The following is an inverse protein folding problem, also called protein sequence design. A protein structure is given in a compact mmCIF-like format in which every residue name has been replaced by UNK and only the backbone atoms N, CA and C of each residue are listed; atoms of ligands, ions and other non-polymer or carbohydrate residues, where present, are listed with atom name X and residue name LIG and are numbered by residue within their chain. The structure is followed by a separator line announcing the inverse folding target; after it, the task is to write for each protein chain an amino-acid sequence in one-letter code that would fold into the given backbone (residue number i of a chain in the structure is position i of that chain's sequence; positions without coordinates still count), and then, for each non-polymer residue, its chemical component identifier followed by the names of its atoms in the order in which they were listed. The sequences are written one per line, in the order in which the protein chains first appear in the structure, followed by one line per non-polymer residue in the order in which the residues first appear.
data_IF_362848066640
#
_entry.id   IF_362848066640
#
_cell.length_a   1.000
_cell.length_b   1.000
_cell.length_c   1.000
_cell.angle_alpha   90.00
_cell.angle_beta   90.00
_cell.angle_gamma   90.00
#
_symmetry.space_group_name_H-M   'P 1'
#
loop_
_entity.id
_entity.type
_entity.pdbx_description
1 polymer ?
#
# COMPACT_ATOMS: atom_id res chain seq x y z
N UNK A 1 4.21 -13.11 11.90
CA UNK A 1 3.00 -11.95 12.51
C UNK A 1 2.57 -11.98 13.53
N UNK A 2 3.33 -11.06 15.09
CA UNK A 2 3.07 -11.10 16.22
C UNK A 2 1.31 -11.41 16.64
N UNK A 3 0.67 -12.67 17.70
CA UNK A 3 -0.17 -12.73 18.10
C UNK A 3 -0.45 -11.90 19.22
N UNK A 4 -1.65 -11.30 18.95
CA UNK A 4 -2.46 -10.33 20.06
C UNK A 4 -2.14 -9.10 19.94
N UNK A 5 -1.39 -8.59 18.67
CA UNK A 5 -0.80 -7.23 18.31
C UNK A 5 -1.15 -6.63 16.97
N UNK A 6 -1.26 -5.06 16.72
CA UNK A 6 -1.28 -4.90 15.60
C UNK A 6 -0.11 -4.44 14.85
N UNK A 7 -0.13 -5.22 13.84
CA UNK A 7 0.87 -5.88 12.79
C UNK A 7 0.83 -4.95 11.79
N UNK A 8 1.73 -4.32 11.09
CA UNK A 8 1.65 -3.34 10.00
C UNK A 8 2.20 -3.91 8.86
N UNK A 9 1.75 -3.86 7.76
CA UNK A 9 2.49 -3.74 6.10
C UNK A 9 2.48 -2.64 5.56
N UNK A 10 3.47 -1.94 5.62
CA UNK A 10 4.01 -0.46 5.10
C UNK A 10 4.52 -0.49 3.53
N UNK A 11 5.07 0.67 3.11
CA UNK A 11 6.16 0.37 2.03
C UNK A 11 7.19 1.46 2.10
N UNK A 12 8.44 0.95 1.32
CA UNK A 12 9.85 1.37 1.74
C UNK A 12 9.95 2.73 0.66
N UNK A 13 9.23 2.03 -0.64
CA UNK A 13 9.37 3.39 -1.69
C UNK A 13 8.53 4.43 -1.84
N UNK A 14 8.33 4.72 -3.06
CA UNK A 14 7.12 5.66 -3.47
C UNK A 14 5.90 4.48 -4.02
N UNK A 15 5.31 3.93 -3.33
CA UNK A 15 4.04 3.33 -3.46
C UNK A 15 4.50 2.69 -4.30
N UNK A 16 3.52 1.30 -4.69
CA UNK A 16 3.09 0.66 -5.87
C UNK A 16 4.85 -0.82 -5.91
N UNK A 17 5.17 -1.06 -4.51
CA UNK A 17 6.02 -2.36 -3.99
C UNK A 17 5.11 -3.75 -4.21
N UNK A 18 3.68 -3.70 -4.71
CA UNK A 18 3.29 -5.07 -4.60
C UNK A 18 2.23 -5.45 -3.04
N UNK A 19 2.66 -4.18 -1.97
CA UNK A 19 2.14 -4.34 -0.82
C UNK A 19 1.25 -5.43 -0.49
N UNK A 20 0.10 -5.50 -1.43
CA UNK A 20 -1.07 -6.02 -1.45
C UNK A 20 -1.12 -7.64 -1.17
N UNK A 21 -0.47 -8.21 -2.29
CA UNK A 21 0.62 -9.32 -2.07
C UNK A 21 1.16 -9.79 -1.06
N UNK A 22 1.64 -8.98 -0.25
CA UNK A 22 2.52 -9.49 0.68
C UNK A 22 1.15 -9.32 2.25
N UNK A 23 0.22 -8.08 2.10
CA UNK A 23 -0.69 -8.44 3.26
C UNK A 23 -1.57 -9.12 2.90
N UNK A 24 -1.84 -10.00 1.80
CA UNK A 24 -3.05 -10.58 1.70
C UNK A 24 -2.13 -12.46 1.62
N UNK A 25 -1.01 -12.71 1.90
CA UNK A 25 -0.21 -13.77 2.01
C UNK A 25 -0.26 -14.01 3.57
N UNK A 26 -0.06 -12.60 4.11
CA UNK A 26 0.00 -12.80 5.58
C UNK A 26 -1.22 -12.99 5.97
N UNK A 27 -2.09 -12.67 5.58
CA UNK A 27 -3.32 -12.43 6.22
C UNK A 27 -4.07 -13.78 5.90
N UNK A 28 -3.90 -14.79 4.55
CA UNK A 28 -4.09 -16.25 4.08
C UNK A 28 -3.06 -17.27 5.42
N UNK A 29 -1.66 -16.59 5.33
CA UNK A 29 -1.29 -17.71 6.14
C UNK A 29 -1.25 -17.80 7.65
N UNK A 30 -1.62 -16.30 8.37
CA UNK A 30 -1.99 -16.12 9.41
C UNK A 30 -3.19 -16.04 10.10
N UNK A 31 -4.76 -15.64 9.32
CA UNK A 31 -5.90 -15.78 9.35
C UNK A 31 -5.85 -14.66 11.05
N UNK A 32 -5.64 -13.59 10.80
CA UNK A 32 -5.71 -12.16 11.51
C UNK A 32 -7.28 -12.39 11.84
N UNK A 33 -7.59 -11.68 12.96
CA UNK A 33 -9.25 -11.85 14.05
C UNK A 33 -9.46 -10.84 12.78
N UNK A 34 -9.03 -9.60 12.75
CA UNK A 34 -9.32 -8.31 11.67
C UNK A 34 -8.06 -8.26 10.83
N UNK A 35 -8.71 -7.74 9.31
CA UNK A 35 -8.09 -7.18 8.31
C UNK A 35 -8.57 -5.77 8.69
N UNK A 36 -7.59 -4.71 8.31
CA UNK A 36 -7.75 -2.91 8.51
C UNK A 36 -7.28 -2.13 7.62
N UNK A 37 -7.84 -1.04 6.99
CA UNK A 37 -6.68 0.36 6.39
C UNK A 37 -7.18 1.51 6.72
N UNK A 38 -6.29 2.20 6.35
CA UNK A 38 -6.28 3.55 5.96
C UNK A 38 -6.27 4.61 5.04
N UNK A 39 -6.67 3.49 3.88
CA UNK A 39 -6.51 3.71 2.13
C UNK A 39 -7.51 4.90 2.15
N UNK A 40 -6.59 5.98 1.13
CA UNK A 40 -7.38 6.78 0.41
C UNK A 40 -7.70 6.59 -1.26
N UNK A 41 -8.68 7.46 -1.79
CA UNK A 41 -9.40 7.01 -3.11
C UNK A 41 -8.20 7.17 -4.10
N UNK A 42 -7.04 7.35 -4.07
CA UNK A 42 -5.67 7.22 -4.47
C UNK A 42 -4.74 5.79 -4.51
N UNK A 43 -5.43 5.21 -3.89
CA UNK A 43 -4.75 3.84 -3.34
C UNK A 43 -5.00 3.38 -4.41
N UNK A 44 -4.39 1.77 -4.69
CA UNK A 44 -4.52 1.01 -5.73
C UNK A 44 -3.96 -0.48 -5.35
N UNK A 45 -4.41 -1.36 -4.41
CA UNK A 45 -3.37 -2.76 -4.11
C UNK A 45 -4.11 -3.39 -5.24
N UNK A 46 -3.58 -4.83 -5.41
CA UNK A 46 -3.62 -5.75 -7.05
C UNK A 46 -3.44 -7.06 -5.95
N UNK A 47 -3.91 -8.32 -5.98
CA UNK A 47 -4.37 -9.41 -5.34
C UNK A 47 -4.58 -10.34 -7.02
N UNK A 48 -3.98 -10.70 -7.22
CA UNK A 48 -4.35 -11.92 -7.87
C UNK A 48 -4.15 -13.73 -7.52
N UNK A 49 -5.13 -14.12 -7.61
CA UNK A 49 -5.59 -15.37 -7.02
C UNK A 49 -4.67 -16.58 -7.81
N UNK A 50 -4.19 -17.68 -7.34
CA UNK A 50 -3.48 -18.77 -7.56
C UNK A 50 -4.04 -19.10 -9.20
N UNK A 51 -6.05 -18.65 -9.64
CA UNK A 51 -6.19 -19.44 -11.07
C UNK A 51 -6.41 -17.94 -11.73
N UNK A 52 -5.84 -17.02 -11.20
CA UNK A 52 -5.32 -15.94 -12.07
C UNK A 52 -6.11 -14.93 -12.03
N UNK A 53 -7.14 -15.10 -11.17
CA UNK A 53 -8.70 -13.82 -10.87
C UNK A 53 -8.09 -12.49 -10.44
N UNK A 54 -7.74 -11.86 -10.67
CA UNK A 54 -7.71 -10.55 -10.28
C UNK A 54 -8.85 -9.57 -9.57
N UNK A 55 -8.01 -8.84 -7.87
CA UNK A 55 -8.88 -8.12 -7.35
C UNK A 55 -8.27 -6.99 -7.24
N UNK A 56 -8.71 -5.46 -7.40
CA UNK A 56 -8.16 -4.15 -6.90
C UNK A 56 -8.80 -3.41 -5.68
N UNK A 57 -8.00 -3.64 -4.57
CA UNK A 57 -8.58 -2.91 -3.75
C UNK A 57 -8.36 -1.33 -3.57
N UNK A 58 -9.09 -0.66 -3.41
CA UNK A 58 -8.81 0.68 -3.31
C UNK A 58 -9.49 1.34 -2.19
N UNK A 59 -10.21 0.91 -1.10
CA UNK A 59 -11.31 1.30 -0.12
C UNK A 59 -10.90 0.35 0.72
N UNK A 60 -11.23 -0.92 0.87
CA UNK A 60 -10.80 -1.82 1.40
C UNK A 60 -9.26 -2.36 1.74
N UNK A 61 -8.95 -2.91 2.36
CA UNK A 61 -7.76 -3.64 2.78
C UNK A 61 -7.92 -4.68 1.79
N UNK A 62 -6.75 -4.89 0.38
CA UNK A 62 -6.36 -5.66 -0.24
C UNK A 62 -6.60 -6.84 -0.05
N UNK A 63 -6.03 -7.61 0.82
CA UNK A 63 -6.91 -9.01 1.92
C UNK A 63 -7.91 -9.96 1.91
N UNK A 64 -9.15 -8.31 2.36
CA UNK A 64 -10.25 -8.68 2.11
C UNK A 64 -11.08 -9.86 0.93
N UNK A 65 -10.31 -10.09 -0.40
CA UNK A 65 -10.70 -10.55 -1.00
C UNK A 65 -10.89 -12.02 -0.66
N UNK A 66 -9.53 -12.24 0.01
CA UNK A 66 -9.27 -14.17 1.40
C UNK A 66 -10.83 -14.74 1.72
N UNK A 67 -11.78 -13.80 1.84
CA UNK A 67 -13.00 -13.80 2.20
C UNK A 67 -13.76 -14.38 1.45
N UNK A 68 -13.61 -14.14 0.25
CA UNK A 68 -14.65 -14.96 -1.27
C UNK A 68 -13.50 -16.39 -1.47
N UNK A 69 -12.03 -16.05 -1.20
CA UNK A 69 -11.14 -17.05 -2.14
C UNK A 69 -10.91 -18.64 -1.36
N UNK A 70 -10.87 -17.95 -0.29
CA UNK A 70 -10.49 -19.15 1.12
C UNK A 70 -12.01 -19.46 1.73
N UNK A 71 -12.10 -20.96 1.78
CA UNK A 71 -13.22 -21.08 2.92
C UNK A 71 -12.93 -21.49 4.13
N UNK A 72 -13.97 -20.76 4.91
CA UNK A 72 -13.74 -21.02 6.09
C UNK A 72 -13.31 -19.89 6.81
N UNK A 73 -12.83 -18.46 6.24
CA UNK A 73 -12.20 -17.44 6.27
C UNK A 73 -13.01 -15.96 6.68
N UNK A 74 -13.49 -15.88 7.41
CA UNK A 74 -14.36 -14.42 7.66
C UNK A 74 -13.87 -13.52 8.62
N UNK A 75 -12.88 -12.91 8.04
CA UNK A 75 -12.16 -11.71 8.82
C UNK A 75 -13.08 -10.65 8.97
N UNK A 76 -12.90 -9.94 10.86
CA UNK A 76 -13.50 -8.28 10.66
C UNK A 76 -12.64 -7.55 9.75
N UNK A 77 -13.58 -6.71 8.89
CA UNK A 77 -12.87 -5.57 8.26
C UNK A 77 -13.21 -4.40 9.04
N UNK A 78 -12.22 -3.34 9.00
CA UNK A 78 -12.55 -1.93 9.64
C UNK A 78 -11.67 -0.95 8.23
N UNK A 79 -12.24 0.00 8.10
CA UNK A 79 -11.78 0.90 7.88
C UNK A 79 -11.98 2.29 8.98
N UNK A 80 -10.14 3.09 9.29
CA UNK A 80 -10.30 3.70 9.80
C UNK A 80 -9.92 4.93 9.69
N UNK A 81 -10.23 6.01 10.82
CA UNK A 81 -10.37 7.29 11.28
C UNK A 81 -9.61 8.18 9.65
N UNK A 82 -8.65 7.82 9.56
CA UNK A 82 -7.54 8.40 8.20
C UNK A 82 -8.22 8.42 6.92
N UNK A 83 -9.11 7.05 6.87
CA UNK A 83 -9.38 6.98 5.48
C UNK A 83 -10.36 8.14 4.78
N UNK A 84 -10.22 7.65 3.57
CA UNK A 84 -11.45 8.66 2.33
C UNK A 84 -11.01 8.16 1.08
N UNK A 85 -12.32 7.92 1.04
CA UNK A 85 -12.46 6.89 -0.22
C UNK A 85 -13.89 7.54 -1.07
N UNK A 86 -14.31 6.81 -2.23
CA UNK A 86 -15.32 6.89 -2.90
C UNK A 86 -16.33 6.27 -2.51
N UNK A 87 -17.38 6.20 -2.04
CA UNK A 87 -18.42 5.74 -1.74
C UNK A 87 -19.03 4.41 -2.76
N UNK A 88 -19.40 4.48 -3.75
CA UNK A 88 -19.41 3.73 -4.54
C UNK A 88 -18.65 2.44 -4.76
N UNK A 89 -17.17 2.84 -5.04
CA UNK A 89 -16.33 1.95 -4.90
C UNK A 89 -16.32 1.22 -3.73
N UNK A 90 -16.23 1.40 -2.82
CA UNK A 90 -16.49 1.06 -1.29
C UNK A 90 -17.30 -0.28 -1.48
N UNK A 91 -19.04 0.12 -1.63
CA UNK A 91 -19.41 -0.69 -1.87
C UNK A 91 -19.27 -1.65 -2.75
N UNK A 92 -18.76 -1.18 -3.94
CA UNK A 92 -18.76 -2.40 -4.60
C UNK A 92 -17.53 -3.53 -4.19
N UNK A 93 -16.65 -2.86 -3.52
CA UNK A 93 -15.72 -3.54 -3.04
C UNK A 93 -16.13 -4.67 -1.92
N UNK A 94 -16.79 -4.38 -1.18
CA UNK A 94 -17.45 -4.91 0.14
C UNK A 94 -18.42 -5.65 -0.93
N UNK A 95 -19.09 -5.66 -2.09
CA UNK A 95 -20.07 -6.41 -2.75
C UNK A 95 -19.32 -7.76 -3.01
N UNK A 96 -18.22 -7.13 -4.05
CA UNK A 96 -17.25 -8.16 -4.83
C UNK A 96 -16.72 -9.32 -3.98
N UNK A 97 -16.42 -8.72 -2.47
CA UNK A 97 -15.48 -9.76 -1.99
C UNK A 97 -16.59 -10.87 -0.86
N UNK A 98 -17.77 -10.33 -0.95
CA UNK A 98 -18.85 -11.14 -0.92
C UNK A 98 -19.09 -11.48 0.89
N UNK A 99 -18.50 -9.65 1.43
CA UNK A 99 -18.34 -9.41 2.91
C UNK A 99 -19.90 -9.56 3.53
N UNK A 100 -20.18 -10.31 4.00
CA UNK A 100 -20.96 -9.97 5.44
C UNK A 100 -21.26 -9.06 6.00
N UNK A 101 -20.42 -8.12 6.89
CA UNK A 101 -20.44 -7.36 7.43
C UNK A 101 -19.24 -6.24 7.25
N UNK A 102 -18.98 -4.68 7.21
CA UNK A 102 -17.54 -4.44 7.45
C UNK A 102 -17.96 -3.56 8.51
N UNK A 103 -16.71 -2.71 9.46
CA UNK A 103 -16.60 -1.63 9.85
C UNK A 103 -16.52 -0.45 9.57
N UNK A 104 -16.79 0.47 9.85
CA UNK A 104 -16.14 1.87 9.48
C UNK A 104 -16.35 3.07 10.26
N UNK A 105 -15.08 3.37 10.58
CA UNK A 105 -14.67 4.58 11.57
C UNK A 105 -15.61 5.89 11.29
N UNK A 106 -16.47 6.14 12.12
CA UNK A 106 -17.55 7.36 11.62
C UNK A 106 -16.67 8.61 11.36
N UNK A 107 -15.54 8.96 11.63
CA UNK A 107 -15.07 9.83 11.05
C UNK A 107 -14.19 9.44 9.62
N UNK A 108 -14.00 8.65 9.03
CA UNK A 108 -13.68 8.49 7.69
C UNK A 108 -14.54 9.48 6.54
N UNK A 109 -13.69 9.58 6.14
CA UNK A 109 -13.74 10.50 4.53
C UNK A 109 -14.97 9.76 3.51
N UNK A 110 -16.25 10.41 2.95
CA UNK A 110 -16.23 9.80 1.52
C UNK A 110 -15.91 11.27 0.84
N UNK A 111 -15.21 10.92 -0.18
CA UNK A 111 -14.75 11.94 -1.43
C UNK A 111 -15.67 12.38 -2.11
N UNK A 112 -15.60 13.56 -2.37
CA UNK A 112 -17.21 14.13 -3.37
C UNK A 112 -16.18 14.64 -4.72
N UNK A 113 -17.04 14.95 -5.80
CA UNK A 113 -16.65 15.18 -7.05
C UNK A 113 -15.67 16.32 -7.22
N UNK A 114 -16.34 17.62 -6.09
CA UNK A 114 -15.97 18.52 -6.03
C UNK A 114 -14.65 18.59 -5.56
N UNK A 115 -14.30 17.55 -4.75
CA UNK A 115 -13.02 17.47 -3.82
C UNK A 115 -12.25 17.29 -5.31
N UNK A 116 -12.50 16.29 -5.93
CA UNK A 116 -11.72 15.94 -7.43
C UNK A 116 -11.27 16.85 -8.22
N UNK A 117 -12.52 18.03 -8.55
CA UNK A 117 -12.35 19.21 -9.44
C UNK A 117 -11.51 20.03 -9.29
N UNK A 118 -11.28 20.52 -7.55
CA UNK A 118 -10.36 21.27 -6.98
C UNK A 118 -8.87 20.73 -6.95
N UNK A 119 -8.46 19.44 -7.19
CA UNK A 119 -7.36 19.02 -7.46
C UNK A 119 -6.60 19.45 -8.91
N UNK A 120 -8.17 19.03 -9.91
CA UNK A 120 -7.27 18.95 -11.18
C UNK A 120 -7.14 20.04 -11.97
N UNK A 121 -7.75 21.03 -11.21
CA UNK A 121 -7.86 22.45 -11.29
C UNK A 121 -7.07 23.16 -11.53
N UNK A 122 -6.66 24.82 -11.98
CA UNK A 122 -5.52 25.57 -11.94
C UNK A 122 -4.58 25.38 -10.85
N UNK A 123 -5.20 25.51 -10.02
CA UNK A 123 -4.29 25.63 -8.51
C UNK A 123 -4.12 24.26 -7.74
N UNK A 124 -4.47 23.44 -8.63
CA UNK A 124 -4.43 22.36 -8.13
C UNK A 124 -3.07 21.55 -8.46
N UNK A 125 -2.84 19.90 -7.95
CA UNK A 125 -1.64 19.11 -8.15
C UNK A 125 -1.16 18.30 -9.23
N UNK A 126 -2.03 19.00 -10.41
CA UNK A 126 -1.52 18.91 -11.46
C UNK A 126 0.05 18.97 -11.98
N UNK A 127 0.52 20.04 -11.29
CA UNK A 127 2.01 20.11 -11.43
C UNK A 127 2.83 19.09 -10.68
N UNK A 128 2.61 18.54 -9.35
CA UNK A 128 3.10 17.37 -8.84
C UNK A 128 2.94 15.85 -9.47
N UNK A 129 2.42 15.83 -10.90
CA UNK A 129 1.72 14.77 -11.10
C UNK A 129 1.33 13.65 -10.12
N UNK A 130 0.10 14.57 -9.67
CA UNK A 130 -0.97 13.64 -9.22
C UNK A 130 -1.75 13.21 -9.51
N UNK A 131 -2.46 12.07 -8.94
CA UNK A 131 -3.79 11.39 -9.33
C UNK A 131 -5.04 12.03 -9.13
N UNK A 132 -5.59 12.93 -8.76
CA UNK A 132 -6.22 13.86 -8.87
C UNK A 132 -7.70 13.33 -8.33
N UNK A 133 -7.32 12.36 -7.26
CA UNK A 133 -8.73 11.72 -6.60
C UNK A 133 -9.38 12.74 -5.64
N UNK A 134 -9.10 13.82 -5.06
CA UNK A 134 -9.48 14.44 -4.44
C UNK A 134 -9.08 14.55 -2.96
N UNK A 135 -7.94 13.54 -2.38
CA UNK A 135 -7.56 13.14 -1.40
C UNK A 135 -6.92 14.80 -0.65
N UNK A 136 -6.02 15.59 -1.29
CA UNK A 136 -5.30 16.82 -0.45
C UNK A 136 -6.58 17.62 -0.01
N UNK A 137 -7.36 17.56 -1.02
CA UNK A 137 -8.78 18.72 -0.96
C UNK A 137 -9.35 18.27 0.11
N UNK A 138 -9.59 17.08 0.37
CA UNK A 138 -10.73 16.50 1.45
C UNK A 138 -9.59 17.01 2.96
N UNK A 139 -8.62 16.00 2.77
CA UNK A 139 -7.59 16.44 4.02
C UNK A 139 -7.67 17.81 4.33
N UNK A 140 -7.55 18.81 3.54
CA UNK A 140 -7.39 20.13 3.63
C UNK A 140 -8.44 20.36 4.59
N UNK A 141 -9.91 20.33 3.77
CA UNK A 141 -11.51 20.78 4.18
C UNK A 141 -11.66 19.65 6.08
N UNK A 142 -11.24 18.60 6.16
CA UNK A 142 -10.85 18.08 7.40
C UNK A 142 -10.33 18.65 8.47
N UNK A 143 -9.20 19.43 8.19
CA UNK A 143 -8.11 20.23 9.07
C UNK A 143 -8.33 21.35 9.66
N UNK A 144 -9.12 21.41 8.27
CA UNK A 144 -9.51 23.82 8.60
C UNK A 144 -11.25 23.21 9.09
N UNK A 145 -11.49 21.72 9.67
CA UNK A 145 -12.70 21.64 10.30
C UNK A 145 -13.69 22.55 9.47
N UNK A 146 -14.10 22.31 8.38
CA UNK A 146 -15.63 22.63 7.36
C UNK A 146 -16.72 21.95 8.31
N UNK A 147 -17.55 23.24 8.37
CA UNK A 147 -18.96 22.72 9.18
C UNK A 147 -19.50 22.03 8.08
N UNK A 148 -19.27 22.02 6.92
CA UNK A 148 -20.39 21.42 6.12
C UNK A 148 -19.99 20.21 5.56
N UNK A 149 -18.41 19.36 5.99
CA UNK A 149 -17.93 18.59 5.44
C UNK A 149 -18.66 17.07 6.16
N UNK A 150 -18.88 16.20 5.17
CA UNK A 150 -19.83 15.10 5.12
C UNK A 150 -18.32 14.54 5.72
N UNK A 151 -18.86 13.12 6.46
CA UNK A 151 -17.84 11.73 7.22
C UNK A 151 -18.80 10.73 6.92
N UNK A 152 -18.42 9.80 7.10
CA UNK A 152 -19.12 8.45 7.06
C UNK A 152 -20.42 8.25 7.96
N UNK A 153 -20.29 8.69 9.11
CA UNK A 153 -21.34 8.87 9.65
C UNK A 153 -22.57 9.45 9.30
N UNK A 154 -22.48 10.69 7.76
CA UNK A 154 -23.37 11.59 7.66
C UNK A 154 -24.12 10.89 6.05
N UNK A 155 -23.95 9.50 5.99
CA UNK A 155 -24.34 8.84 5.06
C UNK A 155 -25.30 7.58 5.18
N UNK A 156 -26.36 7.71 4.62
CA UNK A 156 -27.53 6.89 4.60
C UNK A 156 -26.88 5.52 4.78
N UNK A 157 -26.10 5.48 3.20
CA UNK A 157 -26.02 4.14 2.69
C UNK A 157 -24.73 3.42 3.49
N UNK A 158 -24.14 4.05 4.59
CA UNK A 158 -23.26 3.53 5.83
C UNK A 158 -23.81 3.34 6.67
N UNK A 159 -25.23 3.54 7.00
CA UNK A 159 -25.46 3.54 8.69
C UNK A 159 -25.26 1.85 8.88
N UNK A 160 -25.63 0.93 8.35
CA UNK A 160 -25.21 -0.53 8.99
C UNK A 160 -23.45 -0.37 9.11
N UNK A 161 -22.74 0.11 8.56
CA UNK A 161 -20.85 -0.33 8.76
C UNK A 161 -20.66 0.84 9.97
N UNK A 162 -21.40 1.94 10.00
CA UNK A 162 -20.45 2.98 10.59
C UNK A 162 -20.21 2.27 12.19
N UNK A 163 -19.21 2.50 13.10
CA UNK A 163 -19.23 2.13 14.16
C UNK A 163 -19.85 2.67 15.10
N UNK A 164 -19.72 2.35 16.09
CA UNK A 164 -20.59 3.17 17.52
C UNK A 164 -19.10 3.98 18.03
N UNK A 165 -20.12 5.07 18.40
CA UNK A 165 -18.85 5.44 19.52
C UNK A 165 -17.59 5.45 20.36
N UNK A 166 -16.86 5.47 20.35
CA UNK A 166 -15.69 4.89 21.30
C UNK A 166 -15.04 3.57 20.96
N UNK A 167 -15.26 3.59 19.74
CA UNK A 167 -14.52 2.40 18.01
C UNK A 167 -13.12 1.97 18.79
N UNK A 168 -12.44 3.04 19.15
CA UNK A 168 -10.93 3.38 19.49
C UNK A 168 -10.51 2.08 20.61
N UNK A 169 -11.50 2.32 21.62
CA UNK A 169 -11.30 2.07 23.29
C UNK A 169 -11.63 0.37 22.66
N UNK A 170 -13.02 -0.22 21.97
CA UNK A 170 -12.82 -1.78 21.50
C UNK A 170 -11.81 -1.84 20.72
N UNK A 171 -11.17 -1.58 19.62
CA UNK A 171 -10.16 -1.49 19.27
C UNK A 171 -9.02 -2.10 20.24
N UNK A 172 -8.47 -0.99 21.16
CA UNK A 172 -7.43 -1.51 22.20
C UNK A 172 -7.69 -2.75 23.09
N UNK A 173 -9.18 -2.63 23.51
CA UNK A 173 -9.12 -3.96 24.62
C UNK A 173 -9.70 -5.34 23.32
N UNK A 174 -9.86 -5.33 22.46
CA UNK A 174 -9.49 -6.38 21.17
C UNK A 174 -8.36 -7.22 21.28
N UNK A 175 -7.36 -6.10 21.26
CA UNK A 175 -5.73 -6.13 21.10
C UNK A 175 -5.13 -6.69 22.52
N UNK A 176 -5.77 -5.92 23.98
CA UNK A 176 -5.67 -6.66 25.42
C UNK A 176 -6.33 -8.08 25.67
N UNK A 177 -7.35 -8.31 25.01
CA UNK A 177 -7.97 -9.79 24.54
C UNK A 177 -7.11 -10.73 23.76
N UNK A 178 -6.34 -10.76 23.22
CA UNK A 178 -5.24 -11.44 22.55
C UNK A 178 -5.58 -11.70 21.43
N UNK A 179 -6.70 -10.39 20.64
CA UNK A 179 -6.85 -10.51 18.90
C UNK A 179 -5.81 -9.60 18.35
N UNK A 180 -5.60 -10.49 16.84
CA UNK A 180 -4.54 -10.07 16.36
C UNK A 180 -5.34 -8.82 15.10
N UNK A 181 -4.47 -7.85 14.90
CA UNK A 181 -5.36 -7.28 13.69
C UNK A 181 -3.66 -6.97 12.86
N UNK A 182 -4.15 -7.27 11.84
CA UNK A 182 -3.14 -7.01 10.63
C UNK A 182 -3.99 -5.83 9.55
N UNK A 183 -2.80 -4.50 9.51
CA UNK A 183 -3.32 -3.82 9.09
C UNK A 183 -2.05 -3.31 7.79
N UNK A 184 -3.18 -2.60 6.37
CA UNK A 184 -2.34 -2.69 5.35
C UNK A 184 -2.04 -1.41 5.42
N UNK A 185 -0.78 -0.50 5.40
CA UNK A 185 -0.60 0.67 5.35
C UNK A 185 -0.90 1.12 3.62
N UNK A 186 -1.45 2.46 3.68
CA UNK A 186 -1.49 3.63 2.29
C UNK A 186 -0.23 4.46 1.85
N UNK A 187 -0.13 4.31 0.64
CA UNK A 187 1.12 4.84 -0.30
C UNK A 187 2.44 4.35 0.51
N UNK A 188 3.18 4.75 0.27
CA UNK A 188 4.67 4.93 0.38
C UNK A 188 5.42 5.70 1.74
N UNK A 189 6.69 5.34 1.83
CA UNK A 189 7.53 5.93 3.27
C UNK A 189 8.11 7.41 2.48
N UNK A 190 8.54 7.33 1.26
CA UNK A 190 9.34 8.50 0.32
C UNK A 190 8.49 9.43 -0.42
N UNK A 191 6.71 8.93 -0.36
CA UNK A 191 5.74 9.57 -0.27
C UNK A 191 5.51 10.55 1.18
N UNK A 192 5.74 10.16 2.19
CA UNK A 192 5.35 10.80 3.35
C UNK A 192 5.52 12.63 2.93
N UNK A 193 4.54 12.91 3.77
CA UNK A 193 4.25 14.65 3.60
C UNK A 193 5.17 15.06 4.73
N UNK A 194 6.12 14.47 5.93
CA UNK A 194 6.85 15.33 6.86
C UNK A 194 8.42 14.57 6.28
N UNK A 195 8.94 13.32 6.20
CA UNK A 195 9.72 12.38 6.06
C UNK A 195 9.90 11.97 4.96
N UNK A 196 9.10 12.38 3.24
CA UNK A 196 9.52 11.65 1.89
C UNK A 196 10.11 12.72 1.75
N UNK A 197 11.37 12.16 0.96
CA UNK A 197 12.62 12.81 0.03
C UNK A 197 12.20 13.85 -0.79
N UNK A 198 11.21 14.23 -1.17
CA UNK A 198 11.17 15.61 -2.09
C UNK A 198 9.75 15.99 -2.37
N UNK A 199 9.45 17.08 -1.00
CA UNK A 199 8.47 17.57 -1.44
C UNK A 199 8.13 19.03 -2.05
N UNK A 200 7.27 19.39 -3.23
CA UNK A 200 5.70 18.88 -2.73
C UNK A 200 5.73 17.76 -3.10
N UNK A 201 6.06 16.48 -4.09
CA UNK A 201 6.05 15.70 -4.60
C UNK A 201 6.11 14.43 -3.93
N UNK A 202 5.16 14.42 -2.92
CA UNK A 202 4.64 13.61 -1.97
C UNK A 202 2.95 13.20 -1.71
N UNK A 203 2.70 12.54 -0.89
CA UNK A 203 1.25 12.52 -0.92
C UNK A 203 0.60 13.55 0.40
N UNK A 204 -0.32 13.71 0.38
CA UNK A 204 -1.19 14.99 1.67
C UNK A 204 -1.05 14.17 2.96
N UNK A 205 -0.35 13.27 3.50
CA UNK A 205 -0.47 12.48 4.82
C UNK A 205 0.80 11.80 5.24
N UNK A 206 0.66 11.50 6.93
CA UNK A 206 2.07 10.99 7.00
C UNK A 206 1.51 9.20 6.69
N UNK A 207 2.86 8.13 6.02
CA UNK A 207 2.76 7.12 6.18
C UNK A 207 3.45 6.28 6.53
N UNK A 208 3.96 6.42 7.86
CA UNK A 208 5.02 5.24 8.81
C UNK A 208 4.13 4.65 8.94
N UNK A 209 4.38 3.73 9.95
CA UNK A 209 3.82 2.34 10.83
C UNK A 209 3.21 2.99 11.83
N UNK A 210 3.86 3.88 12.57
CA UNK A 210 3.48 4.76 14.01
C UNK A 210 2.55 5.90 13.54
N UNK A 211 2.14 6.39 12.00
CA UNK A 211 1.14 7.14 11.90
C UNK A 211 -0.28 6.10 11.50
N UNK A 212 0.24 5.40 10.82
CA UNK A 212 -1.01 3.75 10.71
C UNK A 212 -1.48 3.64 11.61
N UNK A 213 -0.70 3.41 13.05
CA UNK A 213 -1.10 3.03 13.99
C UNK A 213 -2.10 4.03 14.97
N UNK A 214 -1.79 5.60 14.99
CA UNK A 214 -1.96 6.73 15.35
C UNK A 214 -3.59 7.12 14.78
N UNK A 215 -3.46 6.74 13.42
CA UNK A 215 -4.49 6.82 12.39
C UNK A 215 -5.49 5.79 12.65
N UNK A 216 -5.47 4.59 13.25
CA UNK A 216 -6.45 3.99 14.12
C UNK A 216 -6.80 4.04 15.59
N UNK A 217 -6.00 5.13 16.13
CA UNK A 217 -6.48 5.32 17.58
C UNK A 217 -5.52 4.06 18.45
N UNK A 218 -5.07 3.22 18.10
CA UNK A 218 -4.19 2.18 19.31
C UNK A 218 -3.38 2.54 19.80
N UNK A 219 -3.38 2.16 20.96
CA UNK A 219 -1.88 2.47 21.56
C UNK A 219 -0.65 1.88 21.24
N UNK A 220 0.70 2.56 21.41
CA UNK A 220 1.72 2.11 20.73
C UNK A 220 2.40 1.03 21.27
N UNK A 221 1.90 0.48 22.76
CA UNK A 221 2.27 -0.65 23.19
C UNK A 221 1.39 -1.79 22.47
N UNK A 222 0.56 -1.97 21.65
CA UNK A 222 -0.03 -3.29 20.88
C UNK A 222 0.95 -2.80 19.31
N UNK A 223 1.68 -2.46 18.93
CA UNK A 223 2.25 -2.29 17.85
C UNK A 223 3.07 -3.30 18.05
N UNK A 224 2.78 -4.26 16.88
CA UNK A 224 3.80 -5.60 16.73
C UNK A 224 4.69 -5.61 15.51
N UNK A 225 4.47 -6.66 14.57
CA UNK A 225 5.43 -6.41 13.69
C UNK A 225 4.90 -5.54 12.43
N UNK A 226 5.74 -5.22 12.36
CA UNK A 226 6.47 -4.13 11.01
C UNK A 226 7.02 -4.59 9.62
N UNK A 227 6.08 -4.93 8.62
CA UNK A 227 6.63 -5.10 7.49
C UNK A 227 7.27 -4.48 6.44
N UNK A 228 8.38 -3.99 5.98
CA UNK A 228 8.16 -2.80 4.91
C UNK A 228 9.00 -3.51 3.72
N UNK A 229 7.41 -3.40 3.22
CA UNK A 229 7.31 -4.04 1.64
C UNK A 229 8.18 -3.00 0.47
N UNK A 230 9.55 -3.15 -0.03
CA UNK A 230 9.99 -2.71 -0.88
C UNK A 230 10.18 -3.77 -2.46
N UNK A 231 11.12 -2.90 -3.34
CA UNK A 231 11.27 -3.41 -4.72
C UNK A 231 12.68 -3.40 -5.04
N UNK A 232 13.12 -4.06 -6.12
CA UNK A 232 14.53 -3.98 -6.54
C UNK A 232 14.91 -2.89 -7.42
N UNK A 233 13.78 -2.59 -8.47
CA UNK A 233 14.19 -1.28 -8.98
C UNK A 233 12.52 -0.03 -8.75
N UNK A 234 12.64 0.65 -7.69
CA UNK A 234 11.47 1.39 -7.42
C UNK A 234 10.91 2.34 -8.28
N UNK A 235 9.68 2.80 -8.25
CA UNK A 235 8.78 3.47 -8.97
C UNK A 235 8.26 4.69 -8.83
N UNK A 236 8.27 5.49 -9.50
CA UNK A 236 7.22 6.74 -9.32
C UNK A 236 6.19 6.50 -10.82
N UNK A 237 4.88 7.33 -10.15
CA UNK A 237 4.21 7.50 -11.26
C UNK A 237 4.77 8.71 -12.57
N UNK A 238 4.17 8.33 -13.61
CA UNK A 238 4.86 8.99 -15.22
C UNK A 238 4.07 10.38 -14.95
N UNK A 239 5.21 11.35 -15.25
CA UNK A 239 5.06 12.46 -15.79
C UNK A 239 3.79 12.89 -16.41
N UNK A 240 3.06 13.88 -16.38
CA UNK A 240 1.97 14.92 -16.92
C UNK A 240 2.39 14.83 -18.57
N UNK A 241 2.69 14.48 -19.49
CA UNK A 241 2.75 14.75 -20.65
C UNK A 241 1.18 15.31 -21.08
N UNK A 242 1.43 16.90 -22.08
CA UNK A 242 0.00 17.11 -22.88
C UNK A 242 0.49 17.99 -24.02
N UNK A 243 0.18 17.33 -25.00
CA UNK A 243 0.82 18.10 -26.26
C UNK A 243 2.64 18.31 -26.67
N UNK A 244 2.61 17.18 -26.01
CA UNK A 244 4.73 17.05 -26.20
C UNK A 244 5.18 17.66 -24.69
N UNK A 245 4.50 18.65 -23.91
CA UNK A 245 4.71 19.48 -22.57
C UNK A 245 4.52 18.57 -21.57
N UNK A 246 6.00 19.42 -20.40
CA UNK A 246 5.51 18.53 -19.48
C UNK A 246 4.89 19.42 -18.49
N UNK A 247 3.45 18.79 -18.22
CA UNK A 247 2.74 19.53 -17.18
C UNK A 247 2.66 19.15 -15.68
N UNK A 248 3.17 18.28 -15.57
CA UNK A 248 3.50 18.21 -14.61
C UNK A 248 4.94 16.63 -14.23
N UNK A 249 5.39 16.96 -13.21
CA UNK A 249 6.64 16.45 -12.37
C UNK A 249 6.70 15.45 -11.17
N UNK A 250 6.51 14.18 -11.33
CA UNK A 250 6.34 13.69 -10.11
C UNK A 250 7.51 13.50 -9.04
N UNK A 251 8.78 13.92 -9.35
CA UNK A 251 9.93 14.77 -8.32
C UNK A 251 10.97 13.63 -8.73
N UNK A 252 12.06 14.06 -7.90
CA UNK A 252 13.32 13.30 -8.74
C UNK A 252 13.53 12.57 -7.42
N UNK A 253 14.89 11.65 -7.70
CA UNK A 253 15.09 10.71 -6.99
C UNK A 253 16.29 10.56 -5.78
N UNK A 254 16.24 10.03 -5.07
CA UNK A 254 17.82 9.85 -4.36
C UNK A 254 19.18 9.79 -4.59
N UNK A 255 20.15 10.77 -3.91
CA UNK A 255 21.66 10.46 -4.62
C UNK A 255 22.36 8.98 -5.21
N UNK A 256 21.69 8.38 -4.86
CA UNK A 256 22.53 6.73 -5.50
C UNK A 256 21.24 6.16 -6.22
N UNK A 257 20.26 6.81 -6.39
CA UNK A 257 19.27 6.29 -7.73
C UNK A 257 19.87 7.23 -9.00
N UNK A 258 19.90 6.43 -10.40
CA UNK A 258 19.63 6.50 -11.32
C UNK A 258 18.28 5.88 -11.99
N UNK A 259 18.19 7.16 -12.85
CA UNK A 259 16.61 7.04 -13.51
C UNK A 259 16.92 5.49 -15.03
N UNK A 260 16.04 4.83 -14.88
CA UNK A 260 17.05 3.68 -16.05
C UNK A 260 15.17 3.41 -16.73
N UNK A 261 15.63 2.29 -17.44
CA UNK A 261 14.05 1.98 -19.18
C UNK A 261 13.90 0.49 -18.25
N UNK A 262 12.17 0.67 -18.56
CA UNK A 262 11.48 -0.82 -18.59
C UNK A 262 12.37 -1.87 -19.28
N UNK A 263 13.40 -1.87 -20.70
CA UNK A 263 13.97 -2.11 -21.26
C UNK A 263 15.33 -3.20 -20.76
N UNK A 264 16.14 -1.89 -19.99
CA UNK A 264 16.88 -2.02 -19.63
C UNK A 264 16.86 -3.38 -18.31
N UNK A 265 15.85 -2.86 -17.40
CA UNK A 265 15.38 -3.80 -16.47
C UNK A 265 15.04 -5.15 -16.97
N UNK A 266 14.25 -5.07 -18.04
CA UNK A 266 13.80 -6.78 -18.57
C UNK A 266 15.18 -7.50 -18.97
N UNK A 267 15.79 -6.82 -19.99
CA UNK A 267 17.24 -7.24 -20.28
C UNK A 267 18.07 -7.61 -18.89
N UNK A 268 18.34 -6.76 -17.96
CA UNK A 268 19.44 -7.14 -17.33
C UNK A 268 18.84 -8.39 -16.01
N UNK A 269 17.43 -8.48 -16.34
CA UNK A 269 16.85 -9.68 -15.63
C UNK A 269 16.39 -11.04 -16.82
N UNK A 270 16.91 -11.26 -17.80
CA UNK A 270 16.09 -12.32 -18.78
C UNK A 270 15.15 -12.20 -19.19
N UNK A 271 14.33 -11.34 -18.62
CA UNK A 271 12.83 -11.18 -19.09
C UNK A 271 12.34 -11.00 -20.31
N UNK A 272 11.15 -11.41 -20.86
CA UNK A 272 10.46 -11.77 -22.02
C UNK A 272 10.20 -10.17 -22.27
N UNK A 273 10.44 -9.51 -23.62
CA UNK A 273 9.95 -8.39 -23.96
C UNK A 273 8.32 -7.42 -23.60
N UNK A 274 7.35 -8.36 -23.41
CA UNK A 274 6.49 -8.10 -22.98
C UNK A 274 6.45 -7.58 -21.40
N UNK A 275 7.20 -7.53 -20.36
CA UNK A 275 7.14 -6.95 -19.19
C UNK A 275 6.59 -5.33 -19.44
N UNK A 276 7.84 -4.65 -20.60
CA UNK A 276 7.63 -3.03 -20.39
C UNK A 276 6.64 -2.81 -20.69
N UNK A 277 5.12 -3.97 -21.23
CA UNK A 277 4.10 -2.63 -21.69
C UNK A 277 3.01 -3.00 -20.07
N UNK A 278 3.93 -3.83 -19.32
CA UNK A 278 2.64 -3.71 -18.00
C UNK A 278 2.97 -2.71 -16.80
N UNK A 279 3.82 -2.14 -17.09
CA UNK A 279 4.09 -1.21 -16.10
C UNK A 279 3.89 -0.03 -15.99
N UNK A 280 2.07 0.19 -15.82
CA UNK A 280 1.56 1.47 -15.93
C UNK A 280 0.83 1.57 -14.23
N UNK A 281 0.54 2.61 -14.46
CA UNK A 281 -0.03 3.32 -13.10
C UNK A 281 -1.57 2.49 -13.00
N UNK A 282 -1.96 1.96 -12.05
CA UNK A 282 -3.44 1.32 -11.65
C UNK A 282 -4.37 2.50 -12.25
N UNK A 283 -4.34 3.66 -11.61
CA UNK A 283 -5.39 4.57 -11.98
C UNK A 283 -5.37 5.69 -13.35
N UNK A 284 -3.99 6.04 -13.36
CA UNK A 284 -4.32 6.98 -14.58
C UNK A 284 -3.42 6.52 -15.83
N UNK A 285 -3.31 5.01 -15.57
CA UNK A 285 -2.79 4.52 -16.88
C UNK A 285 -1.45 4.90 -17.37
N UNK A 286 -1.05 5.92 -16.94
CA UNK A 286 0.35 6.35 -16.98
C UNK A 286 1.62 5.36 -17.39
N UNK A 287 2.79 5.36 -17.67
CA UNK A 287 3.81 4.17 -17.90
C UNK A 287 4.93 5.36 -16.85
N UNK A 288 4.76 4.09 -15.86
CA UNK A 288 5.98 4.25 -14.81
C UNK A 288 7.25 5.05 -15.03
N UNK A 289 7.88 5.89 -14.13
CA UNK A 289 9.28 6.00 -13.97
C UNK A 289 9.80 4.82 -13.09
N UNK A 290 11.30 4.26 -13.65
CA UNK A 290 11.67 3.47 -13.05
C UNK A 290 12.75 3.71 -12.83
N UNK A 291 13.36 3.21 -11.50
CA UNK A 291 15.01 3.79 -11.05
C UNK A 291 16.45 2.27 -10.69
N UNK A 292 17.06 2.74 -10.40
CA UNK A 292 17.89 1.70 -9.74
C UNK A 292 17.65 1.85 -8.37
N UNK A 293 17.94 0.49 -7.79
CA UNK A 293 18.07 0.71 -6.44
C UNK A 293 18.70 1.44 -5.28
N UNK A 294 18.21 2.14 -4.21
CA UNK A 294 18.64 2.64 -3.47
C UNK A 294 19.00 2.53 -2.20
N UNK A 295 20.50 2.45 -1.63
CA UNK A 295 19.72 1.52 -0.13
C UNK A 295 19.48 2.94 0.77
N UNK A 296 19.88 4.01 0.70
CA UNK A 296 19.94 5.41 1.43
C UNK A 296 17.88 4.87 1.65
N UNK A 297 17.50 4.78 0.09
CA UNK A 297 16.17 4.88 0.07
C UNK A 297 15.60 3.72 1.54
N UNK A 298 15.67 2.48 1.20
CA UNK A 298 15.65 1.56 2.22
C UNK A 298 15.73 1.71 3.90
N UNK A 299 16.99 1.80 3.72
CA UNK A 299 17.57 2.65 5.14
C UNK A 299 16.94 2.99 5.97
N UNK A 300 16.44 4.77 5.46
CA UNK A 300 15.70 5.24 6.04
C UNK A 300 14.02 4.79 6.17
N UNK A 301 13.68 4.14 5.20
CA UNK A 301 12.56 3.47 5.40
C UNK A 301 12.61 2.88 6.67
N UNK A 302 13.70 1.37 6.93
CA UNK A 302 13.18 0.74 7.70
C UNK A 302 13.64 1.32 9.34
N UNK A 303 14.49 2.45 9.09
CA UNK A 303 14.75 3.29 10.69
C UNK A 303 13.49 4.05 10.88
N UNK A 304 12.72 4.60 10.08
CA UNK A 304 11.56 4.96 10.43
C UNK A 304 10.59 4.95 10.86
N UNK A 305 10.26 3.50 10.22
CA UNK A 305 9.07 2.65 10.45
C UNK A 305 9.79 2.27 11.00
N UNK A 306 10.53 1.17 11.90
CA UNK A 306 11.13 0.43 13.39
C UNK A 306 10.47 -1.03 12.36
N UNK A 307 11.17 -1.25 10.92
CA UNK A 307 11.18 -2.42 10.28
C UNK A 307 11.38 -3.48 11.02
N UNK A 308 10.64 -4.37 11.17
CA UNK A 308 10.81 -5.75 11.98
C UNK A 308 11.47 -6.89 11.22
N UNK A 309 10.88 -6.52 9.74
CA UNK A 309 10.99 -7.68 9.00
C UNK A 309 10.59 -6.82 7.47
N UNK A 310 12.11 -7.27 6.45
CA UNK A 310 11.47 -6.58 5.12
C UNK A 310 11.02 -7.73 4.38
N UNK A 311 10.32 -7.24 3.17
CA UNK A 311 9.70 -8.29 2.31
C UNK A 311 9.73 -8.05 1.03
N UNK A 312 10.72 -8.48 0.11
CA UNK A 312 11.75 -7.96 -1.18
C UNK A 312 10.36 -8.58 -2.08
N UNK A 313 9.88 -7.98 -2.47
CA UNK A 313 8.58 -8.12 -3.80
C UNK A 313 9.46 -7.98 -5.25
N UNK A 314 8.80 -8.46 -6.54
CA UNK A 314 9.25 -8.18 -7.63
C UNK A 314 10.74 -8.99 -7.79
N UNK A 315 10.97 -9.63 -6.91
CA UNK A 315 12.47 -10.64 -7.26
C UNK A 315 12.64 -11.15 -8.68
N UNK A 316 12.16 -11.34 -9.54
CA UNK A 316 12.09 -11.46 -11.13
C UNK A 316 12.26 -10.88 -12.08
N UNK A 317 12.64 -9.26 -11.29
CA UNK A 317 13.02 -8.67 -12.00
C UNK A 317 14.57 -8.39 -11.58
N UNK A 318 14.96 -9.13 -10.56
CA UNK A 318 16.60 -9.50 -10.16
C UNK A 318 16.99 -10.66 -11.41
N UNK A 319 16.28 -11.52 -11.47
CA UNK A 319 16.32 -12.83 -12.32
C UNK A 319 15.27 -13.19 -12.73
N UNK A 320 15.00 -13.33 -14.35
CA UNK A 320 13.77 -14.20 -14.07
C UNK A 320 13.40 -15.35 -13.99
N UNK A 321 14.72 -16.46 -13.88
CA UNK A 321 14.35 -17.88 -13.40
C UNK A 321 13.78 -17.75 -12.39
N UNK A 322 13.53 -17.12 -11.56
CA UNK A 322 12.45 -17.48 -10.09
C UNK A 322 11.03 -17.03 -10.46
N UNK A 323 10.97 -16.30 -11.41
CA UNK A 323 9.07 -16.11 -12.00
C UNK A 323 8.03 -17.44 -11.42
N UNK A 324 7.43 -16.58 -10.67
CA UNK A 324 6.42 -17.50 -10.38
C UNK A 324 6.34 -18.82 -9.27
N UNK A 325 7.55 -18.49 -8.85
CA UNK A 325 8.20 -19.94 -7.92
C UNK A 325 7.62 -19.05 -6.21
N UNK A 326 7.62 -20.47 -5.38
CA UNK A 326 7.19 -20.74 -4.23
C UNK A 326 8.27 -21.44 -3.52
N UNK A 327 9.20 -21.30 -4.25
CA UNK A 327 10.53 -22.54 -3.44
C UNK A 327 12.17 -21.89 -3.39
N UNK A 328 11.81 -21.66 -2.35
CA UNK A 328 13.33 -20.98 -2.02
C UNK A 328 14.59 -21.42 -2.84
N UNK A 329 14.74 -22.61 -3.24
CA UNK A 329 15.75 -23.41 -4.40
C UNK A 329 15.63 -22.22 -5.84
N UNK A 330 14.42 -21.72 -6.39
CA UNK A 330 14.38 -21.04 -7.36
C UNK A 330 15.36 -19.97 -6.94
N UNK A 331 15.54 -19.25 -6.02
CA UNK A 331 15.98 -18.10 -5.84
C UNK A 331 17.89 -18.09 -6.11
N UNK A 332 18.32 -17.15 -7.52
CA UNK A 332 19.61 -17.54 -7.79
C UNK A 332 20.54 -17.04 -6.34
N UNK A 333 22.00 -17.09 -7.03
CA UNK A 333 22.93 -16.61 -6.75
C UNK A 333 23.00 -15.42 -6.83
N UNK A 334 21.96 -14.21 -7.82
CA UNK A 334 22.52 -12.74 -8.13
C UNK A 334 20.87 -12.09 -6.89
N UNK A 335 19.93 -13.11 -6.50
CA UNK A 335 18.77 -12.62 -5.66
C UNK A 335 19.44 -12.63 -4.50
N UNK A 336 19.98 -13.33 -3.89
CA UNK A 336 20.89 -13.63 -2.63
C UNK A 336 21.40 -13.10 -2.06
N UNK A 337 22.63 -12.44 -3.19
CA UNK A 337 23.48 -11.40 -2.94
C UNK A 337 22.57 -9.79 -3.01
N UNK A 338 21.71 -9.66 -3.41
CA UNK A 338 21.03 -8.80 -3.13
C UNK A 338 20.06 -8.40 -1.87
N UNK A 339 19.70 -9.57 -1.23
CA UNK A 339 19.34 -9.77 -0.50
C UNK A 339 20.03 -9.77 1.16
N UNK A 340 21.20 -10.25 0.92
CA UNK A 340 22.48 -9.83 2.20
C UNK A 340 22.58 -8.73 1.63
N UNK A 341 22.69 -7.73 0.83
CA UNK A 341 23.66 -6.57 0.57
C UNK A 341 22.51 -5.49 1.81
N UNK A 342 20.65 -5.88 1.39
CA UNK A 342 19.92 -5.34 1.64
C UNK A 342 19.96 -5.50 3.43
N UNK A 343 20.13 -6.86 3.55
CA UNK A 343 20.23 -7.48 5.18
C UNK A 343 21.14 -6.66 5.74
N UNK A 344 22.54 -6.28 5.18
CA UNK A 344 23.73 -6.02 6.00
C UNK A 344 23.35 -3.93 6.11
N UNK A 345 22.90 -3.36 4.73
CA UNK A 345 22.74 -1.91 5.21
C UNK A 345 21.23 -1.67 6.12
N UNK A 346 20.65 -1.98 6.45
CA UNK A 346 19.14 -2.34 6.75
C UNK A 346 19.34 -2.49 8.57
N UNK A 347 20.26 -3.57 8.49
CA UNK A 347 20.55 -4.54 9.68
C UNK A 347 18.97 -5.58 9.91
N UNK A 348 18.20 -5.37 8.89
CA UNK A 348 16.82 -6.81 9.21
C UNK A 348 16.65 -7.14 8.20
N UNK A 349 16.03 -8.41 8.82
CA UNK A 349 16.12 -9.50 7.96
C UNK A 349 14.84 -9.56 7.06
N UNK A 350 15.55 -9.98 5.45
CA UNK A 350 14.31 -10.50 4.35
C UNK A 350 13.58 -11.56 4.50
N UNK A 351 12.40 -11.19 5.07
CA UNK A 351 11.44 -12.02 5.35
C UNK A 351 10.44 -12.82 4.51
N UNK A 352 10.19 -11.99 3.55
CA UNK A 352 9.28 -12.86 2.48
C UNK A 352 10.06 -12.41 1.26
N UNK A 353 9.66 -13.42 0.38
CA UNK A 353 9.92 -12.81 -1.42
C UNK A 353 8.80 -12.67 -2.39
N UNK A 354 8.30 -12.10 -3.22
CA UNK A 354 7.68 -11.84 -4.13
C UNK A 354 8.13 -12.18 -5.51
N UNK A 355 8.14 -13.47 -6.22
CA UNK A 355 8.52 -13.84 -7.57
C UNK A 355 7.59 -13.37 -8.74
N UNK A 356 6.68 -13.28 -8.43
CA UNK A 356 5.54 -12.98 -9.71
C UNK A 356 3.95 -12.51 -8.94
N UNK A 357 2.98 -12.19 -9.64
CA UNK A 357 1.94 -11.89 -9.59
C UNK A 357 0.56 -12.14 -8.13
N UNK A 358 0.83 -13.79 -8.30
CA UNK A 358 -0.03 -14.07 -7.43
C UNK A 358 -0.15 -14.80 -6.02
N UNK A 359 -0.75 -14.98 -5.43
CA UNK A 359 -0.83 -14.92 -3.88
C UNK A 359 0.05 -16.34 -3.70
N UNK A 360 0.03 -17.30 -4.74
CA UNK A 360 1.36 -18.46 -3.89
C UNK A 360 2.19 -17.90 -4.63
N UNK A 361 2.78 -17.08 -5.25
CA UNK A 361 3.99 -16.51 -5.92
C UNK A 361 5.20 -16.26 -4.63
N UNK A 362 5.31 -15.97 -3.58
CA UNK A 362 6.01 -15.48 -2.47
C UNK A 362 6.46 -16.59 -1.81
N UNK A 363 7.74 -16.72 -1.70
CA UNK A 363 8.65 -17.47 -0.92
C UNK A 363 8.78 -17.04 0.59
N UNK A 364 8.43 -17.77 1.72
CA UNK A 364 8.90 -17.52 2.86
C UNK A 364 9.88 -18.07 3.65
N UNK A 365 11.16 -17.28 3.97
CA UNK A 365 12.41 -17.09 4.62
C UNK A 365 12.68 -17.08 5.88
N UNK A 366 11.82 -17.43 6.90
CA UNK A 366 11.25 -17.37 8.09
C UNK A 366 11.99 -18.90 8.83
#
# INVERSE_FOLDING_TARGET
MQTGKFNVVTDGGWGSTGKGLINSYIADKHRPYMLSTTNMANAGHTNVSETGEAFIAKALPSSTILNKWREGYEPKIFVGASSAFDLKQLLKEHAECGLPSMLIHPRAGVITQEQKERESGESGTKHIASTMQGCGSFLADKIMRKADLKLAKDYAELDQFVALPGVHMWLNRLLEDGNTILHEGSQGFSLDINHGSHYPNCTSRGTTSVQNLADMGINPRHLGDVYLVFRPYPIRVGNVIEDGIEKGNSGGCYSDHQETTWEAVADAAGAPPEIKAKELTTVTKRQRRVFTFSYTQITEAAVVNGATHLALNFANYIDWTCYGSNDRNALSDKVWKFIESVESETGVKVALVGTGPQLNHVIDLR
#
